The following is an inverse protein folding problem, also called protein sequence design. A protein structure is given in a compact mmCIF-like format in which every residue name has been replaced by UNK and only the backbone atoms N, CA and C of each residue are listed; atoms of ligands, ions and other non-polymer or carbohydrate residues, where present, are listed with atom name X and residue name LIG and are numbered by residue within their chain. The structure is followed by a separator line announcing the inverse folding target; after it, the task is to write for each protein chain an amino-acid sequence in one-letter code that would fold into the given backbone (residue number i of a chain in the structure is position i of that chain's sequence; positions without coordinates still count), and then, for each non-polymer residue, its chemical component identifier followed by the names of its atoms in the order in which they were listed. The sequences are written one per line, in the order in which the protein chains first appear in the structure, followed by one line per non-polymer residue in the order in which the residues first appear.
data_IF_809057644842
#
_entry.id   IF_809057644842
#
_cell.length_a   1.000
_cell.length_b   1.000
_cell.length_c   1.000
_cell.angle_alpha   90.00
_cell.angle_beta   90.00
_cell.angle_gamma   90.00
#
_symmetry.space_group_name_H-M   'P 1'
#
loop_
_entity.id
_entity.type
_entity.pdbx_description
1 polymer ?
#
# COMPACT_ATOMS: atom_id res chain seq x y z
N UNK A 1 -1.13 1.43 -22.25
CA UNK A 1 -1.51 2.99 -21.64
C UNK A 1 -1.91 2.62 -20.11
N UNK A 2 -0.79 3.55 -19.34
CA UNK A 2 -1.34 3.36 -17.92
C UNK A 2 -2.29 4.24 -17.33
N UNK A 3 -2.87 3.51 -16.43
CA UNK A 3 -3.63 4.61 -15.13
C UNK A 3 -2.79 5.50 -14.59
N UNK A 4 -4.05 6.57 -14.16
CA UNK A 4 -3.76 7.82 -14.19
C UNK A 4 -4.29 7.73 -12.14
N UNK A 5 -3.49 8.82 -11.66
CA UNK A 5 -4.42 9.46 -10.54
C UNK A 5 -4.32 10.44 -10.28
N UNK A 6 -5.52 11.16 -9.67
CA UNK A 6 -5.64 12.63 -9.05
C UNK A 6 -4.92 12.64 -7.50
N UNK A 7 -4.41 13.68 -7.23
CA UNK A 7 -4.16 14.33 -5.62
C UNK A 7 -5.73 14.61 -5.05
N UNK A 8 -5.74 13.14 -4.11
CA UNK A 8 -6.54 13.04 -3.40
C UNK A 8 -6.88 14.41 -2.14
N UNK A 9 -8.25 14.47 -1.64
CA UNK A 9 -8.51 15.33 -0.47
C UNK A 9 -7.71 14.40 0.86
N UNK A 10 -6.57 14.59 1.47
CA UNK A 10 -6.39 14.26 2.88
C UNK A 10 -7.38 13.68 3.81
N UNK A 11 -7.79 13.55 4.85
CA UNK A 11 -8.68 13.30 5.71
C UNK A 11 -7.65 12.79 7.11
N UNK A 12 -8.35 13.73 7.82
CA UNK A 12 -8.35 13.65 9.66
C UNK A 12 -8.78 12.26 9.82
N UNK A 13 -8.17 11.42 11.04
CA UNK A 13 -8.50 9.83 11.54
C UNK A 13 -9.63 10.60 12.57
N UNK A 14 -10.90 9.74 12.08
CA UNK A 14 -11.88 10.14 12.33
C UNK A 14 -12.31 8.30 12.67
N UNK A 15 -13.32 7.70 11.84
CA UNK A 15 -14.24 6.84 11.60
C UNK A 15 -13.09 5.48 12.13
N UNK A 16 -11.59 5.56 11.21
CA UNK A 16 -10.43 4.53 11.80
C UNK A 16 -10.22 4.20 13.36
N UNK A 17 -10.01 5.69 13.91
CA UNK A 17 -10.24 5.94 15.28
C UNK A 17 -11.15 5.25 16.30
N UNK A 18 -12.84 5.77 15.76
CA UNK A 18 -13.18 4.92 16.79
C UNK A 18 -13.87 3.32 16.12
N UNK A 19 -13.34 3.09 15.42
CA UNK A 19 -13.40 1.49 14.68
C UNK A 19 -12.48 0.32 15.30
N UNK A 20 -11.01 1.04 15.42
CA UNK A 20 -10.38 0.31 15.18
C UNK A 20 -9.05 0.86 16.24
N UNK A 21 -9.44 1.97 17.33
CA UNK A 21 -8.35 2.98 17.78
C UNK A 21 -6.74 3.02 16.82
N UNK A 22 -7.14 3.67 15.76
CA UNK A 22 -6.19 3.48 14.50
C UNK A 22 -5.79 5.67 14.78
N UNK A 23 -4.91 5.69 15.04
CA UNK A 23 -4.60 7.61 14.49
C UNK A 23 -3.26 7.81 13.88
N UNK A 24 -3.32 8.88 13.41
CA UNK A 24 -1.94 9.50 12.45
C UNK A 24 -1.01 9.03 12.73
N UNK A 25 0.07 8.20 11.83
CA UNK A 25 1.63 7.66 11.96
C UNK A 25 1.38 6.40 12.76
N UNK A 26 0.09 5.83 13.34
CA UNK A 26 0.49 4.55 14.19
C UNK A 26 -0.01 3.32 13.60
N UNK A 27 0.15 3.29 12.46
CA UNK A 27 0.36 1.82 11.78
C UNK A 27 0.56 1.85 10.42
N UNK A 28 1.40 0.17 10.03
CA UNK A 28 1.15 0.23 8.78
C UNK A 28 0.22 -0.21 8.49
N UNK A 29 0.06 -0.08 6.69
CA UNK A 29 -1.30 -0.27 5.94
C UNK A 29 -0.64 -1.47 4.83
N UNK A 30 -1.31 -2.23 4.88
CA UNK A 30 -1.63 -3.05 3.55
C UNK A 30 -3.32 -2.76 3.08
N UNK A 31 -3.53 -2.20 1.77
CA UNK A 31 -4.65 -2.53 1.28
C UNK A 31 -4.90 -3.08 -0.21
N UNK A 32 -6.12 -3.42 -0.35
CA UNK A 32 -6.31 -4.93 -1.68
C UNK A 32 -7.17 -5.85 -1.28
N UNK A 33 -7.18 -6.37 -2.16
CA UNK A 33 -7.22 -8.08 -2.20
C UNK A 33 -6.94 -8.91 -1.69
N UNK A 34 -7.78 -9.62 -1.03
CA UNK A 34 -6.87 -10.88 -0.16
C UNK A 34 -6.74 -12.19 -0.45
N UNK A 35 -5.63 -12.11 -1.61
CA UNK A 35 -5.41 -13.45 -2.23
C UNK A 35 -3.99 -13.63 -2.35
N UNK A 36 -3.13 -14.52 -2.62
CA UNK A 36 -1.77 -15.21 -1.82
C UNK A 36 -1.07 -14.24 -2.90
N UNK A 37 -1.41 -14.14 -4.00
CA UNK A 37 -0.25 -13.30 -5.13
C UNK A 37 0.16 -11.99 -4.65
N UNK A 38 -0.89 -11.45 -3.54
CA UNK A 38 -0.63 -10.19 -2.98
C UNK A 38 0.48 -10.29 -1.77
N UNK A 39 1.38 -11.18 -1.45
CA UNK A 39 2.31 -11.64 -0.44
C UNK A 39 1.78 -11.24 0.41
N UNK A 40 0.36 -10.92 0.96
CA UNK A 40 0.01 -10.80 2.75
C UNK A 40 0.69 -11.76 3.60
N UNK A 41 0.47 -12.97 3.39
CA UNK A 41 1.34 -14.08 4.41
C UNK A 41 2.79 -13.18 4.64
N UNK A 42 3.85 -13.26 3.63
CA UNK A 42 4.85 -12.45 4.41
C UNK A 42 5.30 -11.38 5.23
N UNK A 43 3.80 -10.45 4.68
CA UNK A 43 3.62 -9.08 5.31
C UNK A 43 3.62 -9.69 6.76
N UNK A 44 2.45 -10.68 7.11
CA UNK A 44 2.28 -11.08 8.52
C UNK A 44 3.20 -11.94 9.35
N UNK A 45 3.84 -12.44 8.65
CA UNK A 45 5.56 -12.99 8.98
C UNK A 45 6.31 -12.47 9.56
N UNK A 46 6.59 -11.48 8.42
CA UNK A 46 7.68 -10.59 8.46
C UNK A 46 7.33 -9.43 10.07
N UNK A 47 6.05 -8.99 9.99
CA UNK A 47 5.84 -8.23 10.80
C UNK A 47 5.74 -8.43 12.53
N UNK A 48 5.65 -9.81 12.60
CA UNK A 48 5.65 -10.23 13.97
C UNK A 48 6.53 -10.17 14.67
N UNK A 49 7.85 -9.85 13.96
CA UNK A 49 9.40 -10.24 14.29
C UNK A 49 9.55 -8.71 14.43
N UNK A 50 8.67 -7.76 14.14
CA UNK A 50 9.51 -6.48 14.10
C UNK A 50 9.04 -5.53 15.50
N UNK A 51 9.73 -4.84 15.91
CA UNK A 51 9.85 -4.65 17.60
C UNK A 51 9.50 -2.94 17.11
N UNK A 52 7.82 -2.61 17.13
CA UNK A 52 7.26 -1.52 16.99
C UNK A 52 6.03 -1.67 18.19
N UNK A 53 5.48 -0.07 18.55
CA UNK A 53 4.27 -0.13 19.28
C UNK A 53 3.42 0.02 17.57
N UNK A 54 3.55 0.58 16.43
CA UNK A 54 2.11 0.20 15.37
C UNK A 54 1.77 -1.01 15.32
N UNK A 55 0.55 -0.81 14.93
CA UNK A 55 -0.31 -1.89 14.37
C UNK A 55 -0.42 -1.74 12.64
N UNK A 56 -0.45 -3.56 12.05
CA UNK A 56 -0.63 -3.52 11.11
C UNK A 56 -1.95 -3.58 10.50
N UNK A 57 -2.14 -2.78 9.92
CA UNK A 57 -3.68 -2.92 8.93
C UNK A 57 -3.71 -3.54 7.66
N UNK A 58 -4.62 -4.71 8.09
CA UNK A 58 -4.82 -5.27 6.51
C UNK A 58 -6.48 -5.05 5.99
N UNK A 59 -6.37 -4.23 5.86
CA UNK A 59 -7.77 -3.70 4.73
C UNK A 59 -8.05 -4.44 3.11
N UNK A 60 -9.20 -5.36 3.04
CA UNK A 60 -9.39 -5.75 2.13
C UNK A 60 -10.51 -6.81 2.42
N UNK A 61 -11.16 -7.49 1.51
CA UNK A 61 -12.13 -8.61 1.20
C UNK A 61 -11.60 -9.84 0.50
N UNK A 62 -11.78 -10.50 1.11
CA UNK A 62 -11.48 -12.02 0.31
C UNK A 62 -12.29 -12.17 -0.90
N UNK A 63 -11.81 -12.24 -2.29
CA UNK A 63 -12.64 -12.49 -3.78
C UNK A 63 -13.18 -13.87 -4.02
N UNK A 64 -12.87 -14.79 -3.38
CA UNK A 64 -13.34 -16.45 -3.54
C UNK A 64 -13.38 -17.49 -2.79
N UNK A 65 -12.70 -17.24 -1.39
CA UNK A 65 -12.33 -17.93 -1.00
C UNK A 65 -11.72 -17.58 0.85
N UNK A 66 -12.92 -17.92 1.48
CA UNK A 66 -12.62 -18.05 3.13
C UNK A 66 -11.14 -18.17 3.91
N UNK A 67 -10.72 -19.71 2.84
CA UNK A 67 -10.14 -20.28 3.42
C UNK A 67 -8.60 -19.27 3.29
N UNK A 68 -7.82 -18.48 2.50
CA UNK A 68 -7.20 -17.77 2.94
C UNK A 68 -6.73 -16.63 3.77
N UNK A 69 -8.06 -16.01 3.89
CA UNK A 69 -8.15 -15.43 5.12
C UNK A 69 -8.47 -16.16 6.36
N UNK A 70 -8.75 -17.11 6.68
CA UNK A 70 -9.08 -17.89 7.46
C UNK A 70 -7.50 -18.41 8.01
N UNK A 71 -6.55 -18.63 7.10
CA UNK A 71 -5.28 -19.09 7.26
C UNK A 71 -4.59 -17.80 7.74
N UNK A 72 -4.41 -16.42 6.94
CA UNK A 72 -4.06 -14.81 7.48
C UNK A 72 -4.26 -15.07 9.02
N UNK A 73 -5.71 -15.48 9.22
CA UNK A 73 -5.87 -15.12 10.70
C UNK A 73 -5.75 -15.95 11.39
N UNK A 74 -5.05 -16.99 11.44
CA UNK A 74 -4.72 -18.35 12.28
C UNK A 74 -3.23 -17.59 12.40
N UNK A 75 -2.49 -17.03 10.99
CA UNK A 75 -0.80 -16.94 11.39
C UNK A 75 -0.66 -15.83 12.24
N UNK A 76 -1.62 -14.93 11.96
CA UNK A 76 -1.64 -13.38 12.63
C UNK A 76 -2.49 -13.32 14.48
N UNK A 77 -3.24 -14.55 14.87
CA UNK A 77 -3.75 -14.45 16.29
C UNK A 77 -3.15 -14.45 17.37
N UNK A 78 -1.63 -14.58 17.64
CA UNK A 78 -0.95 -14.46 18.83
C UNK A 78 -0.52 -13.21 18.53
N UNK A 79 -0.66 -12.43 17.55
CA UNK A 79 0.07 -10.89 17.45
C UNK A 79 -1.45 -9.66 18.07
N UNK A 80 -1.82 -9.04 18.72
CA UNK A 80 -2.69 -8.48 18.67
C UNK A 80 -2.73 -7.31 18.20
N UNK A 81 -1.27 -6.74 17.57
CA UNK A 81 -1.20 -5.44 16.90
C UNK A 81 -1.59 -5.46 15.30
N UNK A 82 -2.14 -7.13 14.68
CA UNK A 82 -2.52 -6.96 13.47
C UNK A 82 -4.16 -6.81 13.72
N UNK A 83 -4.82 -6.39 12.77
CA UNK A 83 -6.13 -5.89 12.15
C UNK A 83 -6.29 -5.73 11.20
N UNK A 84 -7.68 -6.99 11.11
CA UNK A 84 -8.03 -6.94 9.62
C UNK A 84 -9.22 -6.23 9.75
N UNK A 85 -9.79 -5.31 8.42
CA UNK A 85 -10.59 -4.58 8.88
C UNK A 85 -11.83 -5.02 8.01
N UNK A 86 -11.53 -6.12 7.01
CA UNK A 86 -12.89 -6.58 6.08
C UNK A 86 -13.00 -5.42 5.18
N UNK A 87 -13.49 -5.20 4.04
CA UNK A 87 -13.85 -4.51 3.13
C UNK A 87 -14.11 -3.02 3.53
N UNK A 88 -13.16 -2.00 3.01
CA UNK A 88 -13.40 -0.50 3.35
C UNK A 88 -13.80 0.05 1.94
N UNK A 89 -14.21 1.26 2.24
CA UNK A 89 -14.62 2.04 0.97
C UNK A 89 -14.94 3.67 1.50
N UNK A 90 -14.77 4.63 0.68
CA UNK A 90 -15.46 5.76 1.14
C UNK A 90 -14.87 6.45 2.04
N UNK A 91 -15.23 7.50 2.88
CA UNK A 91 -14.57 8.33 3.90
C UNK A 91 -13.43 6.83 4.22
N UNK A 92 -14.05 6.29 4.87
CA UNK A 92 -13.07 5.24 5.83
C UNK A 92 -11.53 5.01 5.30
N UNK A 93 -11.65 4.65 4.08
CA UNK A 93 -10.79 3.71 2.92
C UNK A 93 -9.62 5.76 2.75
N UNK A 94 -10.45 6.89 2.81
CA UNK A 94 -9.76 7.68 2.74
C UNK A 94 -8.98 8.19 3.67
N UNK A 95 -9.35 7.64 5.21
CA UNK A 95 -8.70 8.00 6.37
C UNK A 95 -7.88 7.08 6.68
N UNK A 96 -7.90 5.67 6.18
CA UNK A 96 -6.63 4.89 6.12
C UNK A 96 -5.53 5.08 5.15
N UNK A 97 -5.69 5.85 3.98
CA UNK A 97 -4.32 6.10 3.61
C UNK A 97 -3.68 7.44 4.00
N UNK A 98 -4.69 8.46 4.15
CA UNK A 98 -4.17 9.29 4.89
C UNK A 98 -3.62 9.60 5.88
N UNK A 99 -3.78 8.61 7.23
CA UNK A 99 -3.14 8.49 8.34
C UNK A 99 -2.15 7.31 8.35
N UNK A 100 -1.50 6.68 6.81
CA UNK A 100 -1.25 5.67 7.19
C UNK A 100 0.68 5.95 7.89
N UNK A 101 1.26 5.31 8.56
CA UNK A 101 2.88 5.60 8.87
C UNK A 101 3.74 5.31 7.54
N UNK A 102 3.56 3.77 6.69
CA UNK A 102 3.90 3.72 5.57
C UNK A 102 2.98 2.21 4.95
N UNK A 103 2.68 2.54 3.47
CA UNK A 103 1.95 1.77 3.27
C UNK A 103 2.94 0.60 2.48
N UNK A 104 2.03 -0.76 2.39
CA UNK A 104 2.84 -1.81 2.14
C UNK A 104 2.34 -2.53 0.89
N UNK A 105 3.10 -2.85 -0.10
CA UNK A 105 2.48 -3.62 -1.02
C UNK A 105 3.89 -5.22 -1.33
N UNK A 106 3.59 -6.39 -0.90
CA UNK A 106 4.64 -7.25 -1.13
C UNK A 106 4.29 -8.45 -1.91
N UNK A 107 3.83 -7.75 -3.61
CA UNK A 107 2.88 -8.61 -4.42
C UNK A 107 3.86 -9.71 -4.32
N UNK A 108 3.64 -10.72 -5.34
CA UNK A 108 4.55 -11.47 -6.02
C UNK A 108 4.24 -11.41 -7.67
N UNK A 109 2.65 -10.50 -7.86
CA UNK A 109 2.21 -10.44 -9.50
C UNK A 109 1.49 -9.35 -9.16
N UNK A 110 1.84 -8.14 -10.50
CA UNK A 110 0.64 -7.53 -10.57
C UNK A 110 0.61 -6.67 -11.63
N UNK A 111 -0.83 -6.26 -11.87
CA UNK A 111 -1.01 -6.42 -13.37
C UNK A 111 -0.95 -4.57 -13.68
N UNK A 112 -1.77 -3.67 -12.85
CA UNK A 112 -0.89 -2.12 -12.67
C UNK A 112 -1.05 -2.06 -10.94
N UNK A 113 -0.80 -1.82 -10.35
CA UNK A 113 -0.89 -1.41 -8.51
C UNK A 113 -1.29 -0.32 -8.45
N UNK A 114 -2.54 -0.93 -9.05
CA UNK A 114 -3.24 1.01 -8.58
C UNK A 114 -3.35 1.13 -6.90
N UNK A 115 -3.73 0.57 -5.93
CA UNK A 115 -3.52 0.51 -5.01
C UNK A 115 -2.21 1.16 -4.43
N UNK A 116 -1.28 0.77 -5.00
CA UNK A 116 0.17 1.75 -5.06
C UNK A 116 -0.01 3.22 -5.53
N UNK A 117 -0.67 3.44 -6.68
CA UNK A 117 -0.79 5.07 -7.40
C UNK A 117 -1.24 5.37 -5.91
N UNK A 118 -2.74 5.10 -5.71
CA UNK A 118 -3.40 5.49 -4.83
C UNK A 118 -2.93 6.37 -3.57
N UNK A 119 -2.03 4.85 -2.91
CA UNK A 119 -1.43 5.21 -1.41
C UNK A 119 -0.22 6.01 -1.75
N UNK A 120 0.47 6.32 -2.91
CA UNK A 120 1.74 7.62 -3.22
C UNK A 120 0.83 8.82 -3.24
N UNK A 121 0.11 8.72 -3.94
CA UNK A 121 -1.16 9.92 -4.32
C UNK A 121 -1.76 10.59 -2.63
N UNK A 122 -1.94 9.58 -2.08
CA UNK A 122 -2.20 9.98 -0.68
C UNK A 122 -0.67 10.94 0.53
N UNK A 123 0.50 10.59 -0.29
CA UNK A 123 1.70 10.89 0.10
C UNK A 123 2.45 10.21 1.18
N UNK A 124 1.95 8.75 1.05
CA UNK A 124 2.65 7.84 1.86
C UNK A 124 3.78 7.43 1.11
N UNK A 125 4.90 7.30 2.63
CA UNK A 125 5.72 6.40 2.04
C UNK A 125 5.46 4.64 1.89
N UNK A 126 5.77 4.15 1.11
CA UNK A 126 5.43 2.82 0.24
C UNK A 126 7.04 2.09 0.80
N UNK A 127 6.38 0.66 0.78
CA UNK A 127 7.35 -0.28 0.89
C UNK A 127 6.81 -1.44 0.11
N UNK A 128 7.58 -1.82 -0.73
CA UNK A 128 6.90 -2.44 -1.96
C UNK A 128 7.87 -3.84 -2.36
N UNK A 129 7.35 -5.15 -2.87
CA UNK A 129 8.98 -6.13 -3.93
C UNK A 129 9.29 -5.51 -5.08
N UNK A 130 10.61 -5.94 -5.26
CA UNK A 130 11.32 -5.51 -5.98
C UNK A 130 10.67 -6.11 -7.44
N UNK A 131 9.34 -6.64 -7.90
CA UNK A 131 8.60 -6.90 -9.08
C UNK A 131 8.51 -5.34 -10.18
N UNK A 132 8.89 -5.88 -11.11
CA UNK A 132 9.04 -4.76 -12.42
C UNK A 132 7.93 -4.00 -12.29
N UNK A 133 6.57 -4.33 -12.12
CA UNK A 133 5.50 -3.60 -12.26
C UNK A 133 5.55 -2.52 -10.88
N UNK A 134 5.93 -3.17 -9.67
CA UNK A 134 6.33 -1.87 -8.53
C UNK A 134 7.43 -1.39 -9.02
N UNK A 135 8.27 -1.63 -8.91
CA UNK A 135 9.92 -0.70 -9.60
C UNK A 135 9.76 0.48 -10.04
N UNK A 136 8.94 -0.26 -11.49
CA UNK A 136 8.23 0.75 -12.35
C UNK A 136 7.72 2.12 -12.00
N UNK A 137 6.83 1.91 -11.12
CA UNK A 137 6.07 2.82 -10.85
C UNK A 137 6.54 3.84 -9.33
N UNK A 138 7.49 3.11 -8.67
CA UNK A 138 8.10 4.11 -7.33
C UNK A 138 9.32 4.62 -7.90
N UNK A 139 9.77 4.06 -8.83
CA UNK A 139 11.72 4.32 -9.08
C UNK A 139 12.29 4.37 -7.66
N UNK A 140 13.03 5.41 -7.51
CA UNK A 140 13.61 5.78 -6.36
C UNK A 140 13.14 6.67 -5.03
N UNK A 141 11.72 6.32 -5.58
CA UNK A 141 10.41 7.34 -4.30
C UNK A 141 9.62 6.03 -3.56
N UNK A 142 10.21 5.10 -3.13
CA UNK A 142 10.11 3.86 -2.23
C UNK A 142 11.30 3.14 -1.87
N UNK A 143 10.76 2.31 -0.70
CA UNK A 143 11.31 1.02 -0.18
C UNK A 143 11.35 -0.11 -0.81
N UNK A 144 12.85 -0.58 -1.37
CA UNK A 144 12.02 -1.90 -1.90
C UNK A 144 12.96 -3.03 -1.10
N UNK A 145 12.02 -4.11 -1.16
CA UNK A 145 12.72 -5.36 -1.10
C UNK A 145 12.62 -6.52 -2.18
N UNK A 146 13.34 -7.83 -2.10
CA UNK A 146 13.27 -8.74 -2.83
C UNK A 146 12.06 -9.76 -2.72
N UNK A 147 11.34 -9.57 -3.60
CA UNK A 147 10.05 -10.67 -3.97
C UNK A 147 10.23 -12.07 -3.15
N UNK A 148 9.29 -12.08 -2.33
CA UNK A 148 9.34 -13.38 -1.07
C UNK A 148 10.47 -13.45 -0.34
N UNK A 149 10.94 -12.54 0.23
CA UNK A 149 12.28 -12.72 0.69
C UNK A 149 11.17 -11.95 1.81
N UNK A 150 11.07 -12.54 3.01
CA UNK A 150 10.83 -12.55 4.64
C UNK A 150 11.61 -11.53 5.67
N UNK A 151 12.55 -11.70 5.69
CA UNK A 151 13.65 -11.72 6.65
C UNK A 151 14.26 -10.12 5.81
N UNK A 152 14.13 -9.80 4.35
CA UNK A 152 14.31 -8.77 3.95
C UNK A 152 13.41 -7.50 4.02
N UNK A 153 12.16 -8.05 4.20
CA UNK A 153 10.80 -7.09 4.35
C UNK A 153 11.33 -6.95 5.85
N UNK A 154 11.00 -8.07 6.76
CA UNK A 154 11.35 -7.63 8.10
C UNK A 154 12.13 -6.66 8.29
N UNK A 155 13.45 -6.40 7.91
CA UNK A 155 14.78 -5.65 8.02
C UNK A 155 14.27 -4.36 7.71
N UNK A 156 13.76 -3.97 6.45
CA UNK A 156 13.24 -2.76 5.93
C UNK A 156 12.07 -2.70 6.56
N UNK A 157 11.09 -2.97 7.22
CA UNK A 157 9.97 -2.81 8.41
C UNK A 157 10.66 -2.25 9.57
N UNK A 158 11.69 -3.05 10.01
CA UNK A 158 12.26 -2.64 11.18
C UNK A 158 13.24 -0.89 11.05
N UNK A 159 14.01 -0.65 9.89
CA UNK A 159 14.90 0.25 9.66
C UNK A 159 13.50 1.62 9.28
N UNK A 160 12.30 1.89 9.04
CA UNK A 160 11.80 2.13 8.80
C UNK A 160 10.82 2.78 10.14
N UNK A 161 10.44 2.01 10.70
CA UNK A 161 10.08 2.17 12.68
C UNK A 161 11.33 2.90 13.24
N UNK A 162 12.90 2.30 13.14
CA UNK A 162 13.84 2.67 13.76
C UNK A 162 14.74 4.50 13.04
N UNK A 163 14.22 4.44 11.98
CA UNK A 163 14.65 5.71 11.08
C UNK A 163 13.46 6.69 10.78
N UNK A 164 12.53 7.36 11.58
CA UNK A 164 11.36 7.66 10.89
C UNK A 164 11.58 8.95 10.00
N UNK A 165 12.90 9.51 9.98
CA UNK A 165 13.14 11.00 9.19
C UNK A 165 13.39 10.27 7.75
N UNK A 166 13.29 9.08 7.54
CA UNK A 166 13.43 8.30 5.77
C UNK A 166 12.27 8.76 5.44
N UNK A 167 11.67 8.02 6.60
CA UNK A 167 10.22 7.47 6.19
C UNK A 167 9.11 9.39 6.05
N UNK A 168 9.84 10.37 6.70
CA UNK A 168 9.26 11.71 6.78
C UNK A 168 9.49 12.22 4.97
N UNK A 169 10.84 12.12 4.69
CA UNK A 169 11.83 12.44 3.38
C UNK A 169 10.97 12.21 2.18
N UNK A 170 10.47 10.56 2.34
CA UNK A 170 9.76 9.99 1.44
C UNK A 170 8.44 10.19 1.23
N UNK A 171 7.17 10.57 2.27
CA UNK A 171 5.96 10.94 2.40
C UNK A 171 6.19 12.68 1.91
N UNK A 172 7.11 13.18 1.94
CA UNK A 172 6.80 14.56 1.63
C UNK A 172 6.95 14.54 -0.27
N UNK A 173 7.87 13.60 -0.82
CA UNK A 173 8.07 13.55 -2.14
C UNK A 173 6.76 12.86 -2.91
N UNK A 174 5.84 12.02 -2.45
CA UNK A 174 5.39 10.79 -2.73
C UNK A 174 4.22 11.59 -3.71
N UNK A 175 3.10 12.21 -2.82
CA UNK A 175 2.28 12.73 -4.11
C UNK A 175 2.21 13.65 -5.29
N UNK A 176 3.31 14.24 -5.31
CA UNK A 176 4.09 15.06 -6.80
C UNK A 176 4.62 14.26 -7.27
N UNK A 177 5.58 13.18 -6.96
CA UNK A 177 5.56 12.37 -7.89
C UNK A 177 5.08 11.66 -8.89
N UNK A 178 4.34 10.83 -8.01
CA UNK A 178 3.25 9.72 -8.32
C UNK A 178 2.11 10.61 -9.63
N UNK A 179 1.39 12.23 -8.98
CA UNK A 179 0.82 12.70 -9.59
C UNK A 179 1.52 13.33 -10.74
N UNK A 180 2.50 13.35 -10.83
CA UNK A 180 3.10 14.08 -12.08
C UNK A 180 3.58 13.22 -13.27
N UNK A 181 4.06 11.83 -12.40
CA UNK A 181 4.27 10.29 -13.70
C UNK A 181 2.66 10.24 -14.20
N UNK A 182 2.01 9.75 -12.98
CA UNK A 182 0.86 9.25 -13.94
C UNK A 182 -0.06 10.14 -13.67
N UNK A 183 -0.41 10.87 -14.93
CA UNK A 183 -1.60 12.25 -15.20
C UNK A 183 -2.35 11.83 -15.95
N UNK A 184 -3.61 11.99 -15.02
CA UNK A 184 -4.66 11.50 -16.10
C UNK A 184 -4.93 12.30 -17.66
N UNK A 185 -4.09 14.00 -17.84
CA UNK A 185 -4.28 14.68 -19.16
C UNK A 185 -3.21 13.70 -19.67
N UNK A 186 -2.06 13.23 -19.30
CA UNK A 186 -1.24 12.68 -20.01
C UNK A 186 -1.53 10.82 -20.51
N UNK A 187 -2.91 10.74 -20.26
CA UNK A 187 -2.84 9.22 -20.00
C UNK A 187 -4.34 9.28 -21.41
N UNK A 188 -5.45 10.92 -20.88
CA UNK A 188 -6.38 11.09 -22.06
C UNK A 188 -5.69 11.41 -23.42
N UNK A 189 -4.34 11.88 -23.07
CA UNK A 189 -4.13 12.62 -24.51
C UNK A 189 -3.17 11.52 -25.54
N UNK A 190 -2.84 10.61 -24.82
CA UNK A 190 -2.35 9.36 -25.63
C UNK A 190 -2.98 8.53 -26.07
N UNK A 191 -4.06 8.00 -25.28
CA UNK A 191 -5.43 7.49 -25.49
C UNK A 191 -6.21 7.95 -26.75
N UNK A 192 -6.39 8.95 -27.10
CA UNK A 192 -6.53 9.84 -28.38
C UNK A 192 -5.76 9.99 -29.26
N UNK A 193 -4.45 9.87 -28.92
CA UNK A 193 -3.44 9.65 -30.20
C UNK A 193 -3.95 8.19 -31.01
N UNK A 194 -4.22 7.17 -30.31
CA UNK A 194 -4.10 5.91 -30.67
C UNK A 194 -5.21 5.97 -31.96
N UNK A 195 -6.51 6.59 -30.56
CA UNK A 195 -7.81 6.45 -31.64
C UNK A 195 -7.20 7.03 -33.50
N UNK A 196 -6.90 8.37 -33.33
CA UNK A 196 -6.72 9.29 -34.48
C UNK A 196 -5.42 8.24 -35.11
N UNK A 197 -5.35 7.20 -35.12
CA UNK A 197 -4.36 6.61 -35.49
C UNK A 197 -4.76 5.45 -36.26
N UNK A 198 -5.82 4.68 -36.19
CA UNK A 198 -6.44 3.38 -36.25
C UNK A 198 -7.56 4.56 -37.34
N UNK A 199 -7.79 5.45 -37.45
CA UNK A 199 -8.64 6.48 -38.34
C UNK A 199 -8.26 6.76 -39.62
N UNK A 200 -7.16 6.52 -39.92
CA UNK A 200 -6.44 6.53 -41.04
C UNK A 200 -6.40 5.27 -41.97
#
# INVERSE_FOLDING_TARGET
IPNGVNRPKTREAGLITEKFGLTKDSYILFLGRLVPEKGIRYLVEAFKDVKTDKKLVIAGGSSDTDSFMMELKELAKDDNRIIFTGFVQGQMLDELYSNAYIYTLPSDLEGMPLSLLEAMSYGNCCLVSDIPECAEVVEDKALIFKKSDVDELREKLQDACDYPEKVKEMKAQAADFICKKYNWDAVINETMKLYRRNNK
#
